data_IF_969604622282
#
_entry.id   IF_969604622282
#
_cell.length_a   1.000
_cell.length_b   1.000
_cell.length_c   1.000
_cell.angle_alpha   90.00
_cell.angle_beta   90.00
_cell.angle_gamma   90.00
#
_symmetry.space_group_name_H-M   'P 1'
#
loop_
_entity.id
_entity.type
_entity.pdbx_description
1 polymer ?
#
# COMPACT_ATOMS: atom_id res chain seq x y z
N UNK A 1 27.86 6.29 -6.38
CA UNK A 1 28.14 5.48 -4.69
C UNK A 1 27.41 4.25 -4.82
N UNK A 2 28.37 3.32 -3.78
CA UNK A 2 27.41 2.47 -3.28
C UNK A 2 26.31 2.51 -2.45
N UNK A 3 24.99 1.83 -2.78
CA UNK A 3 24.15 2.27 -1.65
C UNK A 3 23.32 0.78 -1.15
N UNK A 4 23.16 0.86 0.13
CA UNK A 4 22.97 -0.53 0.63
C UNK A 4 21.64 -0.15 1.06
N UNK A 5 20.32 -0.99 0.83
CA UNK A 5 19.16 -1.41 1.10
C UNK A 5 18.50 -2.39 1.81
N UNK A 6 18.23 -2.45 3.46
CA UNK A 6 17.61 -3.14 4.02
C UNK A 6 15.93 -3.40 3.85
N UNK A 7 15.81 -4.49 3.26
CA UNK A 7 14.30 -5.13 2.76
C UNK A 7 14.01 -4.75 1.30
N UNK A 8 13.73 -6.32 0.64
CA UNK A 8 13.12 -6.31 -0.59
C UNK A 8 11.85 -6.44 -0.66
N UNK A 9 11.00 -5.30 0.08
CA UNK A 9 9.55 -5.29 -0.14
C UNK A 9 9.32 -4.00 -1.54
N UNK A 10 8.06 -3.78 -1.91
CA UNK A 10 8.02 -2.61 -2.61
C UNK A 10 9.00 -1.35 -2.72
N UNK A 11 8.96 -1.27 -1.40
CA UNK A 11 9.33 0.48 -1.27
C UNK A 11 11.14 0.13 -1.24
N UNK A 12 11.96 -0.67 -0.83
CA UNK A 12 13.31 -1.03 -1.62
C UNK A 12 13.27 -1.25 -2.73
N UNK A 13 12.52 -2.25 -3.28
CA UNK A 13 12.25 -2.62 -4.79
C UNK A 13 12.66 -1.30 -6.16
N UNK A 14 11.62 -0.45 -5.31
CA UNK A 14 11.21 1.17 -6.29
C UNK A 14 12.10 1.42 -5.61
N UNK A 15 13.07 2.23 -4.47
CA UNK A 15 14.04 2.88 -4.47
C UNK A 15 15.42 1.82 -5.07
N UNK A 16 15.63 0.90 -4.99
CA UNK A 16 16.68 -0.13 -5.63
C UNK A 16 16.39 0.69 -7.17
N UNK A 17 15.48 0.03 -8.07
CA UNK A 17 15.17 0.87 -9.35
C UNK A 17 15.54 2.30 -9.68
N UNK A 18 15.15 3.09 -8.69
CA UNK A 18 15.13 4.96 -8.83
C UNK A 18 16.83 4.83 -8.97
N UNK A 19 17.47 4.30 -7.66
CA UNK A 19 19.07 5.11 -7.62
C UNK A 19 19.96 3.86 -8.14
N UNK A 20 19.59 3.09 -9.14
CA UNK A 20 20.21 2.38 -10.37
C UNK A 20 20.63 3.31 -10.94
N UNK A 21 18.94 3.62 -11.66
CA UNK A 21 19.05 4.81 -12.81
C UNK A 21 19.44 6.06 -12.61
N UNK A 22 19.61 6.28 -11.46
CA UNK A 22 20.56 7.37 -10.58
C UNK A 22 22.08 7.23 -10.64
N UNK A 23 22.62 5.96 -11.44
CA UNK A 23 24.10 5.66 -12.16
C UNK A 23 24.59 5.18 -10.54
N UNK A 24 24.04 4.70 -10.01
CA UNK A 24 24.64 4.30 -8.42
C UNK A 24 24.37 2.76 -8.72
N UNK A 25 25.53 2.24 -7.67
CA UNK A 25 25.92 0.57 -7.39
C UNK A 25 25.00 0.25 -6.14
N UNK A 26 24.06 -0.40 -6.42
CA UNK A 26 23.11 -0.86 -5.49
C UNK A 26 22.96 -2.45 -4.76
N UNK A 27 23.38 -2.30 -3.59
CA UNK A 27 23.18 -4.15 -2.87
C UNK A 27 21.66 -3.85 -2.27
N UNK A 28 21.13 -4.62 -2.36
CA UNK A 28 20.22 -4.54 -1.18
C UNK A 28 19.65 -6.43 -0.30
N UNK A 29 19.60 -6.05 0.83
CA UNK A 29 19.51 -6.80 1.97
C UNK A 29 17.77 -7.70 1.87
N UNK A 30 17.44 -8.72 2.32
CA UNK A 30 16.46 -9.39 2.38
C UNK A 30 16.67 -10.81 3.22
N UNK A 31 16.24 -10.46 4.60
CA UNK A 31 15.96 -11.47 5.51
C UNK A 31 15.19 -12.91 5.29
N UNK A 32 14.35 -12.82 3.84
CA UNK A 32 13.73 -13.88 3.73
C UNK A 32 13.78 -14.42 2.49
N UNK A 33 13.04 -15.04 1.85
CA UNK A 33 13.39 -15.40 0.38
C UNK A 33 12.74 -13.81 -0.53
N UNK A 34 13.05 -13.58 -1.59
CA UNK A 34 12.79 -13.01 -2.36
C UNK A 34 11.95 -12.79 -3.65
N UNK A 35 10.76 -12.75 -3.61
CA UNK A 35 9.78 -11.94 -3.21
C UNK A 35 9.81 -12.36 -1.43
N UNK A 36 9.97 -11.92 -0.34
CA UNK A 36 8.97 -12.47 0.85
C UNK A 36 7.64 -12.46 1.42
N UNK A 37 7.45 -14.40 1.62
CA UNK A 37 5.36 -14.41 1.86
C UNK A 37 5.39 -13.84 3.10
N UNK A 38 6.35 -13.20 4.17
CA UNK A 38 6.44 -12.56 5.05
C UNK A 38 6.26 -10.89 4.97
N UNK A 39 6.91 -10.32 4.17
CA UNK A 39 6.53 -9.02 3.79
C UNK A 39 5.38 -8.76 3.50
N UNK A 40 4.90 -7.49 4.14
CA UNK A 40 3.76 -6.24 3.79
C UNK A 40 3.33 -6.40 2.34
N UNK A 41 4.22 -6.60 1.63
CA UNK A 41 3.97 -5.59 0.13
C UNK A 41 3.08 -7.06 -0.80
N UNK A 42 3.57 -8.42 -0.16
CA UNK A 42 2.97 -9.81 -0.89
C UNK A 42 1.82 -9.84 -1.00
N UNK A 43 0.74 -9.60 -1.56
CA UNK A 43 -0.35 -10.46 -1.64
C UNK A 43 -1.70 -10.39 -3.04
N UNK A 44 -1.68 -10.99 -3.22
CA UNK A 44 -3.09 -10.82 -4.69
C UNK A 44 -2.99 -9.76 -5.49
N UNK A 45 -3.36 -8.95 -4.39
CA UNK A 45 -3.48 -7.18 -5.08
C UNK A 45 -3.40 -6.32 -4.10
N UNK A 46 -3.81 -5.24 -4.28
CA UNK A 46 -3.83 -3.35 -3.86
C UNK A 46 -4.34 -2.93 -4.34
N UNK A 47 -4.55 -1.87 -3.81
CA UNK A 47 -5.54 -0.64 -4.20
C UNK A 47 -4.67 0.80 -4.38
N UNK A 48 -5.23 1.44 -5.98
CA UNK A 48 -4.59 2.84 -5.94
C UNK A 48 -6.00 3.79 -5.95
N UNK A 49 -6.10 4.54 -5.49
CA UNK A 49 -7.21 5.54 -5.67
C UNK A 49 -7.07 7.24 -5.05
N UNK A 50 -7.95 7.92 -5.20
CA UNK A 50 -8.07 9.84 -5.04
C UNK A 50 -8.46 9.57 -3.40
N UNK A 51 -9.39 8.83 -3.19
CA UNK A 51 -10.08 9.46 -1.79
C UNK A 51 -9.78 9.25 -0.51
N UNK A 52 -9.11 10.03 -0.35
CA UNK A 52 -8.75 10.17 1.41
C UNK A 52 -9.20 11.12 2.07
N UNK A 53 -10.63 11.75 1.69
CA UNK A 53 -10.86 12.58 2.74
C UNK A 53 -10.81 14.13 2.36
N UNK A 54 -10.60 14.71 3.77
CA UNK A 54 -9.58 16.21 3.25
C UNK A 54 -8.33 16.38 3.17
N UNK A 55 -7.69 14.57 3.27
CA UNK A 55 -6.31 14.83 3.10
C UNK A 55 -6.06 14.95 1.72
N UNK A 56 -5.93 16.32 1.21
CA UNK A 56 -5.51 16.61 -0.05
C UNK A 56 -4.24 16.63 -0.79
N UNK A 57 -3.24 16.53 0.17
CA UNK A 57 -1.90 15.97 0.03
C UNK A 57 -1.59 14.56 -0.34
N UNK A 58 -2.39 13.73 -0.05
CA UNK A 58 -2.07 12.35 -0.70
C UNK A 58 -3.37 12.05 -1.76
N UNK A 59 -4.14 12.96 -1.90
CA UNK A 59 -5.03 12.77 -3.46
C UNK A 59 -4.57 13.32 -4.40
N UNK A 60 -2.95 14.38 -4.10
CA UNK A 60 -2.28 15.01 -5.73
C UNK A 60 -1.26 13.75 -5.64
N UNK A 61 -0.45 13.00 -4.50
CA UNK A 61 0.64 12.61 -4.63
C UNK A 61 -0.40 10.91 -5.23
N UNK A 62 -1.47 10.81 -4.78
CA UNK A 62 -1.93 9.95 -6.34
C UNK A 62 -1.82 9.92 -7.47
N UNK A 63 -1.84 11.41 -7.87
CA UNK A 63 -1.75 12.08 -9.03
C UNK A 63 -0.44 11.58 -9.55
N UNK A 64 0.55 11.88 -9.06
CA UNK A 64 1.62 11.51 -9.44
C UNK A 64 2.36 9.96 -9.41
N UNK A 65 1.50 9.77 -8.18
CA UNK A 65 1.95 8.15 -8.58
C UNK A 65 1.80 7.14 -9.96
N UNK A 66 0.07 7.49 -10.53
CA UNK A 66 -0.29 7.09 -11.88
C UNK A 66 0.90 7.29 -12.88
N UNK A 67 0.99 8.72 -12.57
CA UNK A 67 2.28 8.64 -13.85
C UNK A 67 4.14 7.89 -13.63
N UNK A 68 4.03 7.66 -12.15
CA UNK A 68 5.14 6.92 -11.60
C UNK A 68 4.89 5.34 -12.24
N UNK A 69 3.52 4.93 -11.55
CA UNK A 69 3.10 3.94 -12.41
C UNK A 69 3.44 3.60 -13.89
N UNK A 70 2.90 4.55 -14.59
CA UNK A 70 2.44 4.41 -16.31
C UNK A 70 4.69 4.03 -17.06
N UNK A 71 5.34 5.16 -15.48
CA UNK A 71 6.75 4.40 -16.33
C UNK A 71 7.04 3.24 -15.79
N UNK A 72 6.49 2.89 -14.38
CA UNK A 72 7.04 1.16 -14.34
C UNK A 72 6.23 0.57 -15.22
N UNK A 73 5.71 0.71 -15.81
CA UNK A 73 4.62 -0.53 -16.53
C UNK A 73 5.63 -0.66 -18.18
N UNK A 74 6.03 0.59 -18.37
CA UNK A 74 7.44 0.31 -19.44
C UNK A 74 8.55 -0.04 -19.38
N UNK A 75 9.04 -0.30 -18.05
CA UNK A 75 10.16 -0.95 -17.70
C UNK A 75 9.77 -2.17 -17.08
N UNK A 76 8.97 -2.86 -16.86
CA UNK A 76 8.13 -4.03 -16.60
C UNK A 76 7.67 -4.88 -17.89
N UNK A 77 7.54 -3.73 -18.98
CA UNK A 77 6.76 -4.72 -20.06
C UNK A 77 5.45 -5.23 -20.04
N UNK A 78 4.65 -4.97 -19.06
CA UNK A 78 3.67 -5.16 -18.68
C UNK A 78 3.04 -4.22 -17.69
N UNK A 79 1.52 -3.57 -18.20
CA UNK A 79 0.66 -2.51 -17.30
C UNK A 79 0.03 -3.87 -16.27
N UNK A 80 0.11 -3.99 -14.67
CA UNK A 80 -0.26 -4.83 -13.89
C UNK A 80 -1.23 -4.03 -12.90
N UNK A 81 -2.04 -2.96 -13.93
CA UNK A 81 -3.32 -2.22 -12.56
C UNK A 81 -4.44 -2.61 -13.81
N UNK A 82 -5.66 -2.86 -12.88
CA UNK A 82 -6.91 -2.88 -14.18
C UNK A 82 -7.51 -2.11 -13.08
N UNK A 83 -8.10 -0.81 -13.75
CA UNK A 83 -8.94 0.57 -13.75
C UNK A 83 -10.27 -0.34 -13.54
N UNK A 84 -10.76 -0.66 -12.36
CA UNK A 84 -12.08 -0.79 -11.93
C UNK A 84 -13.03 0.26 -11.28
N UNK A 85 -12.27 1.22 -10.85
CA UNK A 85 -13.23 2.55 -10.27
C UNK A 85 -12.90 2.45 -8.79
N UNK A 86 -13.69 3.51 -7.77
CA UNK A 86 -13.89 3.56 -6.65
C UNK A 86 -14.89 3.92 -6.06
N UNK A 87 -16.22 2.88 -5.66
CA UNK A 87 -16.64 3.54 -4.70
C UNK A 87 -17.07 3.80 -3.52
N UNK A 88 -17.22 4.98 -3.12
CA UNK A 88 -17.10 4.95 -1.06
C UNK A 88 -19.14 5.20 -1.11
N UNK A 89 -18.93 4.85 -0.01
CA UNK A 89 -20.79 4.13 0.80
C UNK A 89 -20.48 4.56 2.13
N UNK A 90 -21.58 5.35 2.63
CA UNK A 90 -21.66 5.78 4.04
C UNK A 90 -23.15 6.22 4.39
N UNK A 91 -23.25 6.42 5.67
CA UNK A 91 -24.65 7.48 5.97
C UNK A 91 -24.95 8.59 5.11
N UNK A 92 -25.98 9.14 5.20
CA UNK A 92 -26.15 10.65 4.85
C UNK A 92 -25.33 11.49 5.23
N UNK A 93 -25.00 12.21 4.80
CA UNK A 93 -24.04 13.45 5.25
C UNK A 93 -22.51 12.71 6.24
N UNK A 94 -21.99 11.63 5.28
CA UNK A 94 -20.45 10.68 5.54
C UNK A 94 -19.84 11.72 5.49
N UNK A 95 -18.82 12.04 6.68
CA UNK A 95 -17.61 13.60 6.42
C UNK A 95 -16.80 12.78 5.51
N UNK A 96 -16.64 11.52 5.36
CA UNK A 96 -15.52 10.92 4.15
C UNK A 96 -15.70 11.29 3.17
N UNK A 97 -16.92 11.12 2.71
CA UNK A 97 -17.53 11.61 1.36
C UNK A 97 -17.65 12.58 0.79
N UNK A 98 -18.19 13.51 1.69
CA UNK A 98 -18.34 14.98 1.28
C UNK A 98 -16.68 16.16 1.41
N UNK A 99 -16.21 15.50 2.05
CA UNK A 99 -14.47 15.88 2.31
C UNK A 99 -14.15 15.45 0.68
N UNK A 100 -14.59 14.10 0.82
CA UNK A 100 -13.76 13.69 -0.91
C UNK A 100 -13.69 14.10 -2.16
N UNK A 101 -15.62 14.71 -1.85
CA UNK A 101 -16.12 15.35 -3.30
C UNK A 101 -15.58 16.66 -3.25
N UNK A 102 -15.29 17.48 -2.15
CA UNK A 102 -14.92 18.72 -2.22
C UNK A 102 -13.13 18.91 -3.06
N UNK A 103 -12.50 17.90 -2.23
CA UNK A 103 -11.27 17.59 -3.12
C UNK A 103 -11.30 17.11 -4.52
N UNK A 104 -11.47 16.40 -4.42
CA UNK A 104 -12.19 15.96 -6.23
C UNK A 104 -12.84 17.51 -7.11
N UNK A 105 -13.46 18.20 -6.83
CA UNK A 105 -13.72 19.47 -7.42
C UNK A 105 -12.60 20.00 -7.11
N UNK A 106 -11.77 20.39 -6.36
CA UNK A 106 -10.76 20.78 -6.19
C UNK A 106 -9.02 20.27 -7.29
N UNK A 107 -9.64 19.38 -7.56
CA UNK A 107 -8.18 18.64 -8.35
C UNK A 107 -9.38 18.62 -9.41
N UNK A 108 -9.86 18.94 -10.08
CA UNK A 108 -10.87 18.20 -11.61
C UNK A 108 -10.56 16.80 -11.68
N UNK A 109 -11.05 16.31 -10.30
CA UNK A 109 -11.32 14.34 -10.58
C UNK A 109 -12.50 14.07 -10.93
N UNK A 110 -13.23 13.28 -11.81
CA UNK A 110 -14.34 12.86 -12.51
C UNK A 110 -15.00 12.44 -11.20
N UNK A 111 -16.21 12.77 -10.78
CA UNK A 111 -17.07 11.33 -10.31
C UNK A 111 -18.69 12.00 -10.32
N UNK A 112 -19.27 11.04 -9.45
CA UNK A 112 -20.80 11.08 -9.64
C UNK A 112 -21.25 11.09 -8.16
N UNK A 113 -22.33 11.84 -7.64
CA UNK A 113 -22.72 11.28 -6.21
C UNK A 113 -24.25 9.96 -7.04
N UNK A 114 -23.98 9.24 -5.84
CA UNK A 114 -25.23 8.08 -6.08
C UNK A 114 -26.02 8.36 -4.78
N UNK A 115 -27.83 7.55 -5.01
CA UNK A 115 -27.99 7.33 -3.92
C UNK A 115 -28.16 5.42 -3.90
N UNK A 116 -28.50 5.28 -2.96
CA UNK A 116 -28.89 3.70 -2.98
C UNK A 116 -29.19 3.05 -3.91
N UNK A 117 -30.58 3.79 -4.57
CA UNK A 117 -31.40 3.07 -5.54
C UNK A 117 -30.24 3.13 -7.24
N UNK A 118 -29.38 3.80 -7.21
CA UNK A 118 -28.78 3.94 -8.47
C UNK A 118 -27.38 3.43 -7.87
N UNK A 119 -26.77 3.05 -7.10
CA UNK A 119 -25.91 1.63 -6.54
C UNK A 119 -26.29 0.23 -7.06
N UNK A 120 -27.69 0.04 -6.46
CA UNK A 120 -27.88 -1.13 -6.77
C UNK A 120 -28.13 -1.12 -8.13
N UNK A 121 -28.44 -0.73 -8.94
CA UNK A 121 -28.65 -0.56 -10.46
C UNK A 121 -27.52 -0.72 -10.97
N UNK A 122 -26.14 0.08 -10.95
CA UNK A 122 -24.89 0.31 -11.46
C UNK A 122 -24.75 -0.82 -11.20
N UNK A 123 -23.92 -1.31 -10.13
CA UNK A 123 -23.45 -2.28 -9.35
C UNK A 123 -23.94 -3.60 -8.60
N UNK A 124 -24.60 -4.18 -9.10
CA UNK A 124 -25.50 -5.17 -8.83
C UNK A 124 -25.38 -5.94 -7.23
N UNK A 125 -23.45 -6.21 -7.49
CA UNK A 125 -23.35 -7.19 -6.55
C UNK A 125 -22.85 -6.26 -5.04
N UNK A 126 -23.21 -5.40 -5.35
CA UNK A 126 -23.67 -4.39 -3.75
C UNK A 126 -24.72 -3.85 -3.14
N UNK A 127 -25.05 -4.40 -2.11
CA UNK A 127 -25.95 -4.40 -1.43
C UNK A 127 -26.11 -2.64 -0.52
N UNK A 128 -27.68 -2.69 -1.13
CA UNK A 128 -27.46 -0.58 -1.27
C UNK A 128 -28.02 -0.36 -0.05
N UNK A 129 -28.83 -1.53 0.82
CA UNK A 129 -29.46 -1.30 2.37
C UNK A 129 -28.82 -0.07 3.08
N UNK A 130 -28.99 0.79 3.56
CA UNK A 130 -28.56 1.76 4.80
C UNK A 130 -27.47 2.60 3.99
N UNK A 131 -27.50 2.63 2.62
CA UNK A 131 -26.84 3.61 1.94
C UNK A 131 -27.27 4.93 1.83
N UNK A 132 -26.81 6.03 2.78
CA UNK A 132 -27.54 7.15 2.76
C UNK A 132 -27.02 8.65 1.30
N UNK A 133 -25.43 7.91 1.21
CA UNK A 133 -25.00 8.44 -0.27
C UNK A 133 -24.09 8.09 -0.55
N UNK A 134 -23.12 7.95 -1.60
CA UNK A 134 -22.37 7.39 -2.19
C UNK A 134 -21.52 8.08 -3.18
N UNK A 135 -20.16 7.78 -3.65
CA UNK A 135 -19.38 8.30 -4.32
C UNK A 135 -18.81 7.68 -5.50
N UNK A 136 -18.69 7.32 -6.52
CA UNK A 136 -18.16 6.73 -7.41
C UNK A 136 -17.35 8.00 -8.44
N UNK A 137 -16.31 7.49 -8.35
CA UNK A 137 -14.93 7.55 -9.26
C UNK A 137 -14.52 6.54 -10.71
N UNK A 138 -14.29 6.97 -11.55
CA UNK A 138 -13.90 6.06 -12.90
C UNK A 138 -12.71 5.95 -12.57
N UNK A 139 -11.90 6.80 -11.85
CA UNK A 139 -10.85 6.84 -11.10
C UNK A 139 -10.46 5.56 -10.03
N UNK A 140 -9.28 5.17 -9.94
CA UNK A 140 -8.69 3.60 -9.35
C UNK A 140 -8.85 2.30 -9.39
N UNK A 141 -8.47 1.77 -9.17
CA UNK A 141 -8.73 0.36 -9.02
C UNK A 141 -7.45 -0.73 -8.25
N UNK A 142 -6.97 -1.85 -9.33
CA UNK A 142 -6.42 -2.91 -7.96
C UNK A 142 -4.90 -2.78 -9.10
N UNK A 143 -4.38 -3.05 -8.46
CA UNK A 143 -2.52 -2.97 -8.54
C UNK A 143 -2.46 -4.59 -8.41
N UNK A 144 -2.05 -5.65 -9.07
CA UNK A 144 -1.77 -6.88 -9.42
C UNK A 144 -0.14 -7.09 -8.23
N UNK A 145 -0.22 -6.86 -6.85
CA UNK A 145 0.91 -6.74 -6.21
C UNK A 145 2.16 -7.91 -6.28
N UNK A 146 1.46 -9.02 -6.25
CA UNK A 146 2.59 -10.48 -6.04
C UNK A 146 3.43 -9.98 -7.63
N UNK A 147 2.94 -9.74 -9.29
CA UNK A 147 3.42 -9.48 -10.01
C UNK A 147 3.73 -8.22 -10.23
N UNK A 148 3.55 -7.39 -9.39
CA UNK A 148 4.34 -6.26 -9.60
C UNK A 148 5.87 -6.81 -8.84
N UNK A 149 5.90 -6.89 -7.71
CA UNK A 149 7.07 -7.41 -6.60
C UNK A 149 7.74 -8.02 -7.31
N UNK A 150 7.03 -9.50 -7.83
CA UNK A 150 8.11 -9.96 -8.99
C UNK A 150 8.65 -10.02 -9.94
N UNK A 151 7.91 -8.88 -10.84
CA UNK A 151 8.18 -7.85 -11.45
C UNK A 151 9.45 -7.13 -11.71
N UNK A 152 9.43 -6.36 -10.47
CA UNK A 152 10.51 -5.84 -10.12
C UNK A 152 11.70 -6.20 -9.42
N UNK A 153 11.46 -7.21 -8.77
CA UNK A 153 12.76 -8.33 -8.30
C UNK A 153 13.78 -8.99 -9.74
N UNK A 154 12.79 -8.90 -11.04
CA UNK A 154 13.44 -9.14 -12.13
C UNK A 154 14.39 -8.38 -12.70
N UNK A 155 13.31 -6.87 -12.79
CA UNK A 155 13.85 -5.71 -13.04
C UNK A 155 15.01 -5.16 -12.65
N UNK A 156 15.05 -5.33 -11.44
CA UNK A 156 16.32 -4.41 -10.20
C UNK A 156 17.47 -6.21 -10.90
N UNK A 157 16.99 -7.29 -10.74
CA UNK A 157 18.39 -8.21 -11.07
C UNK A 157 18.94 -8.08 -12.12
N UNK A 158 18.26 -7.95 -13.39
CA UNK A 158 18.05 -7.55 -14.55
C UNK A 158 19.33 -6.66 -15.40
N UNK A 159 19.01 -5.12 -14.13
CA UNK A 159 19.57 -4.11 -13.94
C UNK A 159 20.68 -4.31 -13.64
N UNK A 160 21.16 -5.49 -12.59
CA UNK A 160 23.02 -5.31 -11.89
C UNK A 160 22.33 -4.65 -10.27
N UNK A 161 21.42 -4.83 -9.88
CA UNK A 161 21.14 -4.77 -8.41
C UNK A 161 21.39 -6.05 -7.77
N UNK A 162 22.62 -6.03 -6.96
CA UNK A 162 22.80 -7.25 -6.22
C UNK A 162 22.05 -7.76 -5.05
N UNK A 163 21.00 -8.40 -5.35
CA UNK A 163 19.92 -8.97 -4.31
C UNK A 163 20.69 -10.09 -3.31
N UNK A 164 20.60 -10.18 -2.15
CA UNK A 164 21.08 -10.93 -1.25
C UNK A 164 20.04 -11.53 -0.64
N UNK A 165 19.69 -12.43 -0.80
CA UNK A 165 18.14 -13.06 -0.20
C UNK A 165 18.82 -13.75 1.36
N UNK A 166 18.05 -13.86 2.31
CA UNK A 166 18.19 -14.66 3.71
C UNK A 166 19.41 -14.18 4.36
N UNK A 167 19.64 -13.07 4.44
CA UNK A 167 20.23 -11.81 4.87
C UNK A 167 19.44 -11.25 6.18
N UNK A 168 19.78 -11.53 7.20
CA UNK A 168 19.03 -11.15 8.41
C UNK A 168 19.80 -9.82 8.83
N UNK A 169 19.63 -8.31 8.70
CA UNK A 169 20.20 -7.76 9.47
C UNK A 169 20.12 -7.42 11.06
N UNK A 170 20.87 -7.81 12.13
CA UNK A 170 20.45 -7.46 13.34
C UNK A 170 20.77 -5.76 13.98
N UNK A 171 21.15 -5.11 13.46
CA UNK A 171 21.60 -3.87 13.83
C UNK A 171 21.82 -2.65 12.51
N UNK A 172 21.54 -1.76 12.95
CA UNK A 172 21.96 -0.66 11.94
C UNK A 172 22.56 0.83 12.37
N UNK A 173 23.38 1.28 11.83
CA UNK A 173 23.97 2.44 12.45
C UNK A 173 23.53 3.55 10.81
N UNK A 174 23.37 4.19 11.26
CA UNK A 174 23.00 5.38 9.85
C UNK A 174 23.75 6.57 10.06
N UNK A 175 24.44 6.61 10.77
CA UNK A 175 25.50 7.90 10.72
C UNK A 175 26.42 7.19 9.58
N UNK A 176 27.56 6.07 10.15
CA UNK A 176 28.40 5.53 9.17
C UNK A 176 27.61 4.71 8.20
N UNK A 177 26.39 4.53 7.43
CA UNK A 177 25.79 3.69 6.59
C UNK A 177 25.92 2.56 6.93
N UNK A 178 25.80 1.78 7.75
CA UNK A 178 26.40 0.44 8.09
C UNK A 178 25.43 0.09 8.67
N UNK A 179 25.54 -2.12 8.39
CA UNK A 179 24.45 -2.59 9.00
C UNK A 179 25.68 -3.83 9.61
N UNK A 180 25.33 -4.02 10.68
CA UNK A 180 25.59 -4.97 11.32
C UNK A 180 24.66 -6.44 11.05
N UNK A 181 24.93 -7.92 10.39
CA UNK A 181 24.50 -8.81 9.92
C UNK A 181 24.18 -9.84 11.44
N UNK A 182 23.21 -10.49 11.13
CA UNK A 182 23.00 -11.84 12.36
C UNK A 182 24.20 -12.72 12.50
N UNK A 183 25.38 -13.16 11.55
CA UNK A 183 26.18 -13.97 11.80
C UNK A 183 27.36 -12.68 12.20
N UNK A 184 27.34 -11.63 12.46
CA UNK A 184 28.40 -10.79 12.84
C UNK A 184 28.93 -9.74 11.38
N UNK A 185 28.76 -10.17 10.34
CA UNK A 185 29.77 -9.34 9.60
C UNK A 185 28.76 -8.43 9.32
N UNK A 186 29.99 -7.34 9.51
CA UNK A 186 29.93 -6.38 8.80
C UNK A 186 29.61 -5.25 7.70
N UNK A 187 28.54 -4.63 7.39
CA UNK A 187 28.84 -4.26 5.45
C UNK A 187 28.29 -2.56 5.79
N UNK A 188 29.30 -2.18 4.77
CA UNK A 188 28.86 -0.17 5.30
C UNK A 188 29.12 -0.11 3.30
N UNK A 189 28.46 0.75 3.81
CA UNK A 189 27.95 1.65 2.41
C UNK A 189 28.17 3.18 2.36
N UNK A 190 28.54 4.08 0.80
CA UNK A 190 27.91 5.34 1.20
C UNK A 190 26.54 5.65 1.39
N UNK A 191 25.95 5.20 1.53
CA UNK A 191 24.68 5.15 1.62
C UNK A 191 23.64 3.90 2.06
N UNK A 192 22.89 4.14 2.88
CA UNK A 192 21.89 3.30 3.39
C UNK A 192 20.40 3.62 3.44
N UNK A 193 19.75 2.62 2.70
CA UNK A 193 18.04 3.20 2.63
C UNK A 193 17.51 1.94 3.56
N UNK A 194 17.02 2.25 4.51
CA UNK A 194 16.17 1.29 5.19
C UNK A 194 14.73 1.68 5.12
N UNK A 195 14.21 0.23 4.77
CA UNK A 195 12.71 -0.47 3.51
C UNK A 195 12.15 -1.42 4.77
N UNK A 196 12.41 -1.41 6.39
CA UNK A 196 12.87 -2.36 6.59
C UNK A 196 10.80 -3.34 6.83
N UNK A 197 10.23 -2.19 6.55
CA UNK A 197 8.43 -2.25 7.09
C UNK A 197 8.21 -2.77 8.74
N UNK A 198 7.39 -3.41 8.91
CA UNK A 198 7.29 -4.13 10.37
C UNK A 198 8.65 -4.17 11.25
N UNK A 199 9.76 -4.47 10.53
CA UNK A 199 10.59 -4.50 11.39
C UNK A 199 11.62 -3.36 12.08
N UNK A 200 11.09 -2.24 11.33
CA UNK A 200 11.51 -0.57 11.54
C UNK A 200 11.95 -0.53 12.62
N UNK A 201 11.10 -0.63 13.81
CA UNK A 201 11.24 -0.38 15.44
C UNK A 201 12.46 -1.36 16.00
N UNK A 202 12.77 -2.47 15.31
CA UNK A 202 13.52 -3.41 15.98
C UNK A 202 14.97 -3.07 15.58
N UNK A 203 15.01 -2.68 14.56
CA UNK A 203 16.40 -2.09 13.55
C UNK A 203 16.69 -0.86 14.28
N UNK A 204 16.09 0.28 14.46
CA UNK A 204 16.16 1.22 14.86
C UNK A 204 15.21 1.74 15.99
N UNK A 205 15.86 0.99 16.96
CA UNK A 205 15.30 1.99 18.56
C UNK A 205 14.16 3.05 18.58
N UNK A 206 15.08 4.07 18.35
CA UNK A 206 14.74 5.46 18.07
C UNK A 206 13.09 5.67 17.55
N UNK A 207 12.70 4.77 16.68
CA UNK A 207 11.09 4.48 15.77
C UNK A 207 10.42 3.56 16.76
N UNK A 208 10.74 3.32 18.09
CA UNK A 208 9.61 3.28 19.04
C UNK A 208 8.55 3.88 18.89
N UNK A 209 7.07 3.56 19.45
CA UNK A 209 6.55 4.79 19.65
C UNK A 209 5.99 5.55 17.85
N UNK A 210 7.54 5.80 17.10
CA UNK A 210 6.61 6.69 16.07
C UNK A 210 6.01 5.58 15.08
N UNK A 211 6.53 4.42 15.29
CA UNK A 211 5.76 3.21 14.03
C UNK A 211 5.53 2.22 15.08
N UNK A 212 4.03 1.10 15.05
CA UNK A 212 3.92 0.15 15.48
C UNK A 212 3.48 -0.91 14.73
N UNK A 213 3.82 -2.30 14.68
CA UNK A 213 3.66 -3.57 13.99
C UNK A 213 2.54 -3.83 14.55
N UNK A 214 1.27 -3.49 13.34
CA UNK A 214 -0.20 -4.03 13.07
C UNK A 214 -0.60 -5.19 12.82
N UNK A 215 -0.97 -6.06 13.01
CA UNK A 215 -1.81 -7.82 12.50
C UNK A 215 -2.89 -7.35 11.89
N UNK A 216 -2.96 -7.38 10.90
CA UNK A 216 -4.08 -7.15 10.14
C UNK A 216 -4.52 -8.66 9.43
N UNK A 217 -5.87 -8.73 9.54
CA UNK A 217 -6.27 -10.21 8.49
C UNK A 217 -7.64 -9.50 7.23
N UNK A 218 -6.80 -10.16 6.62
CA UNK A 218 -7.96 -9.89 5.08
C UNK A 218 -8.70 -11.53 4.86
N UNK A 219 -10.17 -11.49 4.34
CA UNK A 219 -10.58 -12.98 3.81
C UNK A 219 -11.02 -12.60 2.37
N UNK A 220 -10.75 -13.69 1.45
CA UNK A 220 -10.89 -13.99 0.50
C UNK A 220 -11.96 -14.80 -0.12
N UNK A 221 -13.07 -14.08 -0.69
CA UNK A 221 -14.32 -14.99 -0.67
C UNK A 221 -14.36 -15.47 -2.59
N UNK A 222 -15.10 -16.12 -2.99
CA UNK A 222 -15.34 -16.75 -4.08
C UNK A 222 -16.95 -16.45 -4.10
N UNK A 223 -17.34 -15.59 -5.46
CA UNK A 223 -18.89 -14.81 -5.50
C UNK A 223 -19.63 -16.12 -5.65
N UNK A 224 -20.99 -15.46 -5.55
CA UNK A 224 -22.14 -17.42 -6.32
C UNK A 224 -21.94 -16.63 -7.62
N UNK A 225 -22.15 -17.75 -8.66
CA UNK A 225 -21.90 -17.83 -10.34
C UNK A 225 -22.71 -16.71 -10.42
N UNK A 226 -23.80 -16.67 -10.28
CA UNK A 226 -24.84 -15.62 -10.51
C UNK A 226 -24.49 -14.35 -10.91
N UNK A 227 -23.40 -13.98 -10.01
CA UNK A 227 -23.08 -12.40 -9.91
C UNK A 227 -21.80 -12.35 -10.16
N UNK A 228 -21.17 -13.69 -10.43
CA UNK A 228 -20.07 -13.43 -11.59
C UNK A 228 -19.81 -12.49 -12.99
N UNK A 229 -20.76 -12.15 -14.06
CA UNK A 229 -20.95 -11.44 -14.86
C UNK A 229 -20.70 -9.74 -14.39
N UNK A 230 -22.10 -9.46 -12.60
CA UNK A 230 -21.82 -8.56 -12.71
C UNK A 230 -20.42 -7.74 -11.62
N UNK A 231 -19.85 -8.11 -11.32
CA UNK A 231 -18.32 -8.61 -10.79
C UNK A 231 -17.19 -7.72 -11.68
N UNK A 232 -17.74 -8.13 -13.00
CA UNK A 232 -16.83 -7.71 -14.21
C UNK A 232 -17.13 -6.10 -14.14
N UNK A 233 -17.44 -5.49 -13.70
CA UNK A 233 -18.09 -3.89 -13.62
C UNK A 233 -17.79 -3.13 -12.29
N UNK A 234 -18.17 -4.43 -11.07
CA UNK A 234 -18.31 -3.83 -9.94
C UNK A 234 -16.46 -2.68 -9.47
N UNK A 235 -16.99 -1.59 -9.09
CA UNK A 235 -15.48 -0.81 -8.71
C UNK A 235 -15.00 -1.48 -7.00
N UNK A 236 -14.09 -1.04 -6.91
CA UNK A 236 -13.81 -1.45 -5.68
C UNK A 236 -14.77 -0.52 -4.95
N UNK A 237 -14.86 -1.30 -3.40
CA UNK A 237 -15.94 -0.09 -2.64
C UNK A 237 -14.83 0.24 -1.31
N UNK A 238 -14.91 0.83 -0.44
CA UNK A 238 -15.05 1.78 0.62
C UNK A 238 -16.14 1.92 1.19
N UNK A 239 -16.42 1.38 2.11
CA UNK A 239 -17.88 1.71 3.46
C UNK A 239 -17.29 2.62 4.80
N UNK A 240 -17.93 3.47 5.15
CA UNK A 240 -17.75 4.30 5.87
C UNK A 240 -18.66 3.98 7.16
N UNK A 241 -19.71 2.83 6.83
CA UNK A 241 -20.45 2.65 7.44
C UNK A 241 -20.22 1.70 8.57
N UNK A 242 -21.11 2.19 10.13
CA UNK A 242 -20.47 0.94 11.65
C UNK A 242 -19.38 1.35 12.24
N UNK A 243 -18.82 2.54 11.89
CA UNK A 243 -17.80 2.68 12.76
C UNK A 243 -16.15 2.77 12.16
N UNK A 244 -15.81 1.56 12.12
CA UNK A 244 -14.48 0.64 11.61
C UNK A 244 -14.49 1.16 10.33
N UNK A 245 -15.91 0.54 9.31
CA UNK A 245 -16.04 0.63 8.17
C UNK A 245 -15.27 -0.50 7.22
N UNK A 246 -15.48 -0.87 6.26
CA UNK A 246 -14.89 -2.00 5.44
C UNK A 246 -14.30 -2.27 3.70
N UNK A 247 -13.77 -2.55 3.54
CA UNK A 247 -13.50 -2.39 2.03
C UNK A 247 -13.85 -3.64 1.24
N UNK A 248 -13.77 -3.57 0.18
CA UNK A 248 -13.90 -4.64 -0.53
C UNK A 248 -13.48 -4.48 -1.92
N UNK A 249 -12.57 -5.49 -2.82
CA UNK A 249 -11.87 -5.58 -3.80
C UNK A 249 -12.38 -6.66 -4.61
N UNK A 250 -12.45 -6.06 -6.15
CA UNK A 250 -13.34 -7.20 -6.93
C UNK A 250 -12.32 -8.17 -7.25
N UNK A 251 -12.93 -9.24 -7.78
CA UNK A 251 -11.94 -9.96 -8.24
C UNK A 251 -11.55 -9.66 -9.66
N UNK A 252 -10.11 -10.20 -9.49
CA UNK A 252 -9.36 -9.59 -10.95
C UNK A 252 -8.08 -9.86 -11.77
N UNK A 253 -7.95 -10.34 -12.66
CA UNK A 253 -7.47 -11.31 -13.40
C UNK A 253 -6.80 -12.59 -12.64
N UNK A 254 -7.96 -13.18 -12.19
CA UNK A 254 -8.18 -14.43 -11.64
C UNK A 254 -8.46 -15.07 -10.00
N UNK A 255 -8.31 -13.44 -9.20
CA UNK A 255 -8.08 -13.76 -8.02
C UNK A 255 -9.37 -13.22 -7.33
N UNK A 256 -9.41 -14.02 -6.04
CA UNK A 256 -10.79 -14.07 -5.54
C UNK A 256 -11.35 -12.18 -5.08
N UNK A 257 -12.84 -12.05 -4.76
CA UNK A 257 -12.96 -11.03 -4.13
C UNK A 257 -12.10 -10.82 -2.25
N UNK A 258 -11.57 -9.76 -2.62
CA UNK A 258 -10.73 -9.96 -0.81
C UNK A 258 -11.58 -8.55 -0.29
N UNK A 259 -11.86 -8.63 1.12
CA UNK A 259 -12.04 -7.87 2.01
C UNK A 259 -11.96 -7.83 3.44
N UNK A 260 -11.96 -7.01 4.11
CA UNK A 260 -11.66 -6.53 5.63
C UNK A 260 -12.06 -4.89 5.70
N UNK A 261 -11.46 -4.88 7.40
CA UNK A 261 -11.91 -3.93 7.78
C UNK A 261 -11.14 -2.27 7.55
N UNK A 262 -11.11 -1.28 7.76
CA UNK A 262 -10.32 -0.24 8.02
C UNK A 262 -9.03 -0.09 9.64
N UNK A 263 -9.99 -1.06 11.00
CA UNK A 263 -9.16 -0.93 12.05
C UNK A 263 -7.64 -1.30 12.16
N UNK A 264 -7.28 -0.79 12.65
CA UNK A 264 -5.65 -1.43 13.15
C UNK A 264 -5.76 -2.15 14.92
N UNK A 265 -4.89 -3.32 14.46
CA UNK A 265 -4.96 -3.95 15.94
C UNK A 265 -3.74 -3.31 16.64
N UNK A 266 -3.01 -2.64 16.13
CA UNK A 266 -1.75 -1.97 16.91
C UNK A 266 -0.83 -2.80 17.59
N UNK A 267 -1.50 -3.93 17.86
CA UNK A 267 -0.06 -5.33 18.06
C UNK A 267 -0.20 -6.68 17.15
N UNK A 268 1.08 -7.43 17.47
CA UNK A 268 1.84 -8.19 16.69
C UNK A 268 2.89 -8.31 16.96
N UNK A 269 3.76 -9.23 16.41
CA UNK A 269 5.32 -10.04 16.18
C UNK A 269 5.35 -9.45 14.69
N UNK A 270 5.77 -8.88 14.22
CA UNK A 270 6.24 -9.36 12.33
C UNK A 270 7.21 -10.31 12.38
N UNK A 271 7.48 -11.59 13.29
CA UNK A 271 8.15 -12.61 13.11
C UNK A 271 7.26 -13.83 13.57
N UNK A 272 6.65 -13.12 14.02
CA UNK A 272 5.22 -14.22 14.97
C UNK A 272 4.35 -14.87 13.42
N UNK A 273 3.81 -15.99 13.35
CA UNK A 273 2.69 -16.43 12.91
C UNK A 273 1.93 -16.04 11.92
N UNK A 274 2.00 -16.50 10.65
CA UNK A 274 1.12 -16.13 9.52
C UNK A 274 -0.37 -16.81 9.65
N UNK A 275 -0.85 -17.82 10.13
CA UNK A 275 -1.65 -18.64 10.17
C UNK A 275 -2.70 -17.56 10.51
N UNK A 276 -3.66 -18.18 9.85
CA UNK A 276 -5.36 -17.00 10.36
C UNK A 276 -6.42 -18.27 10.54
N UNK A 277 -6.63 -17.91 12.08
CA UNK A 277 -7.66 -18.67 12.67
C UNK A 277 -8.91 -18.79 11.69
N UNK A 278 -9.68 -20.09 11.46
CA UNK A 278 -11.00 -19.79 10.43
C UNK A 278 -12.14 -18.99 10.96
N UNK A 279 -11.77 -18.67 12.27
CA UNK A 279 -12.97 -17.88 13.13
C UNK A 279 -12.43 -16.87 13.04
N UNK A 280 -11.40 -15.93 12.74
CA UNK A 280 -10.54 -14.73 12.47
C UNK A 280 -10.51 -14.44 11.03
N UNK A 281 -11.03 -15.34 9.30
CA UNK A 281 -11.02 -15.38 8.43
C UNK A 281 -12.42 -15.16 7.82
N UNK A 282 -13.39 -15.25 9.06
CA UNK A 282 -15.07 -15.81 9.34
C UNK A 282 -15.05 -13.99 9.32
N UNK A 283 -14.85 -13.32 10.84
CA UNK A 283 -14.98 -12.49 11.38
C UNK A 283 -14.30 -11.17 10.50
N UNK A 284 -13.12 -11.24 9.47
CA UNK A 284 -12.94 -9.96 8.76
C UNK A 284 -13.61 -10.64 7.50
N UNK A 285 -14.37 -11.47 7.11
CA UNK A 285 -15.50 -11.60 6.04
C UNK A 285 -16.39 -11.35 6.12
N UNK A 286 -17.21 -11.17 7.43
CA UNK A 286 -18.04 -10.72 8.14
C UNK A 286 -18.15 -9.36 7.98
N UNK A 287 -17.01 -8.02 7.93
CA UNK A 287 -17.48 -6.93 7.53
C UNK A 287 -17.66 -6.34 6.40
N UNK A 288 -17.85 -7.09 5.44
CA UNK A 288 -18.76 -6.90 4.06
C UNK A 288 -19.96 -7.52 3.66
N UNK A 289 -20.39 -8.32 5.00
CA UNK A 289 -21.76 -8.56 4.97
C UNK A 289 -22.94 -7.60 4.73
N UNK A 290 -23.00 -6.84 5.13
CA UNK A 290 -24.04 -5.52 4.79
C UNK A 290 -23.68 -5.12 3.61
N UNK A 291 -22.40 -5.00 3.27
CA UNK A 291 -22.37 -4.62 1.53
C UNK A 291 -21.97 -5.61 -0.25
N UNK A 292 -21.93 -6.55 0.57
CA UNK A 292 -21.89 -7.72 -0.30
C UNK A 292 -23.42 -8.39 -0.26
N UNK A 293 -24.38 -8.52 -2.04
CA UNK A 293 -25.43 -9.03 -2.15
C UNK A 293 -25.21 -10.24 -1.62
N UNK A 294 -26.82 -11.04 -1.49
CA UNK A 294 -26.68 -12.30 -1.03
C UNK A 294 -24.97 -12.91 -0.51
N UNK A 295 -24.61 -11.93 0.52
CA UNK A 295 -23.05 -12.54 1.27
C UNK A 295 -23.51 -13.66 2.05
N UNK A 296 -24.48 -14.77 2.51
CA UNK A 296 -24.59 -16.03 2.73
C UNK A 296 -24.07 -16.89 1.78
N UNK A 297 -24.14 -16.41 0.40
CA UNK A 297 -23.71 -17.48 -0.51
C UNK A 297 -22.40 -17.53 -1.36
N UNK A 298 -21.63 -16.55 -1.01
CA UNK A 298 -20.23 -16.86 -0.88
C UNK A 298 -19.65 -17.72 0.16
N UNK A 299 -18.67 -18.29 -1.10
CA UNK A 299 -17.66 -18.88 -0.03
C UNK A 299 -16.53 -18.19 0.73
N UNK A 300 -16.50 -18.50 1.70
CA UNK A 300 -14.97 -18.30 2.28
C UNK A 300 -13.96 -19.36 1.92
N UNK A 301 -12.63 -18.82 1.14
CA UNK A 301 -11.33 -19.43 0.27
C UNK A 301 -10.60 -20.27 1.66
N UNK A 302 -9.84 -18.18 1.97
CA UNK A 302 -8.82 -18.19 3.20
C UNK A 302 -9.19 -16.92 3.54
N UNK A 303 -8.47 -16.84 4.61
CA UNK A 303 -7.77 -15.95 5.53
C UNK A 303 -6.13 -15.58 5.42
N UNK A 304 -6.02 -13.98 5.15
CA UNK A 304 -4.42 -13.90 5.06
C UNK A 304 -4.30 -12.89 6.02
N UNK A 305 -2.69 -13.29 7.20
CA UNK A 305 -2.43 -12.39 7.84
C UNK A 305 -1.37 -11.29 6.91
N UNK A 306 -1.15 -10.04 7.33
CA UNK A 306 0.12 -9.24 7.16
C UNK A 306 0.39 -8.39 8.19
N UNK A 307 1.49 -7.42 8.19
CA UNK A 307 1.58 -6.03 9.06
C UNK A 307 1.93 -4.71 8.57
N UNK A 308 0.98 -4.05 8.76
CA UNK A 308 1.12 -2.68 8.62
C UNK A 308 2.33 -1.94 9.29
N UNK A 309 2.43 -0.84 8.93
CA UNK A 309 3.32 -0.30 10.01
C UNK A 309 2.74 1.07 10.32
N UNK A 310 2.21 1.08 11.34
CA UNK A 310 1.21 2.25 11.62
C UNK A 310 2.12 3.54 12.34
N UNK A 311 2.10 4.56 11.85
CA UNK A 311 2.36 6.01 12.47
C UNK A 311 0.59 6.24 13.56
N UNK A 312 0.95 6.85 14.57
CA UNK A 312 -0.30 7.78 15.32
C UNK A 312 -1.00 8.01 14.29
N UNK A 313 -0.33 8.78 13.95
CA UNK A 313 -1.33 9.95 12.80
C UNK A 313 -1.51 9.64 11.16
N UNK A 314 -1.12 7.99 11.38
CA UNK A 314 -1.24 7.76 10.24
C UNK A 314 -0.51 8.03 8.66
N UNK A 315 -0.03 9.05 9.20
CA UNK A 315 1.53 9.71 8.02
C UNK A 315 2.04 8.58 7.81
N UNK A 316 2.93 8.80 6.60
CA UNK A 316 4.15 8.60 5.92
C UNK A 316 4.99 8.92 6.50
N UNK A 317 6.59 8.59 7.02
CA UNK A 317 7.72 9.06 7.58
C UNK A 317 8.17 8.16 6.14
N UNK A 318 9.02 9.05 5.92
CA UNK A 318 10.59 9.17 4.59
C UNK A 318 11.58 10.35 5.20
N UNK A 319 12.60 10.31 5.65
CA UNK A 319 13.00 11.22 6.71
C UNK A 319 14.68 10.40 6.06
N UNK A 320 15.89 11.71 5.92
CA UNK A 320 17.04 11.17 6.37
C UNK A 320 17.32 11.10 7.76
N UNK A 321 18.22 10.10 8.44
CA UNK A 321 19.47 10.25 9.92
C UNK A 321 20.50 9.31 9.37
N UNK A 322 21.58 10.53 9.83
CA UNK A 322 22.89 10.73 9.07
C UNK A 322 23.45 10.49 7.62
N UNK A 323 23.46 9.19 7.43
CA UNK A 323 24.25 9.07 6.28
C UNK A 323 23.37 7.77 5.62
N UNK A 324 21.55 7.94 6.22
CA UNK A 324 21.19 6.86 5.51
C UNK A 324 19.65 7.37 5.15
N UNK A 325 18.45 6.98 4.72
CA UNK A 325 17.19 7.07 4.98
C UNK A 325 16.34 6.43 4.64
N UNK A 326 15.36 6.35 5.93
CA UNK A 326 14.23 5.80 6.26
C UNK A 326 13.04 5.69 5.46
N UNK A 327 12.86 4.93 4.97
CA UNK A 327 11.75 4.32 4.31
C UNK A 327 10.45 3.52 5.11
N UNK A 328 9.52 4.45 6.17
CA UNK A 328 8.36 3.75 6.10
C UNK A 328 7.24 4.46 5.99
N UNK A 329 6.25 4.29 4.71
CA UNK A 329 5.68 5.30 3.93
C UNK A 329 4.35 3.93 3.86
N UNK A 330 3.86 3.63 5.13
CA UNK A 330 3.08 2.21 5.11
C UNK A 330 1.75 2.83 5.39
N UNK A 331 1.44 2.94 6.87
CA UNK A 331 -0.56 2.62 7.74
C UNK A 331 -1.30 2.40 7.04
N UNK A 332 -0.92 1.04 6.46
CA UNK A 332 -2.02 0.44 5.64
C UNK A 332 -2.18 1.07 4.19
N UNK A 333 -2.12 2.00 3.75
CA UNK A 333 -1.78 2.57 2.65
C UNK A 333 -0.86 2.70 1.49
N UNK A 334 0.40 2.56 1.62
CA UNK A 334 1.52 2.87 1.20
C UNK A 334 2.04 2.57 -0.12
N UNK A 335 1.51 0.96 -0.28
CA UNK A 335 1.91 0.00 -1.40
C UNK A 335 1.91 0.95 -2.87
N UNK A 336 0.57 2.09 -3.31
CA UNK A 336 0.57 2.63 -4.31
C UNK A 336 1.71 4.14 -4.21
N UNK A 337 1.83 4.21 -3.39
CA UNK A 337 2.97 5.12 -3.47
C UNK A 337 4.88 4.83 -3.56
N UNK A 338 4.97 3.76 -4.06
CA UNK A 338 6.34 3.02 -3.47
C UNK A 338 7.15 3.58 -5.07
N UNK A 339 6.45 3.63 -6.68
CA UNK A 339 7.15 4.00 -7.36
C UNK A 339 7.51 5.99 -7.07
N UNK A 340 6.91 6.34 -7.06
CA UNK A 340 7.19 7.78 -6.60
C UNK A 340 7.88 8.26 -5.34
N UNK A 341 7.67 7.33 -4.38
CA UNK A 341 8.60 7.07 -3.07
C UNK A 341 10.06 6.86 -3.63
N UNK A 342 10.25 6.11 -4.58
CA UNK A 342 11.85 5.81 -4.99
C UNK A 342 12.17 6.69 -5.95
N UNK A 343 11.76 7.29 -6.79
CA UNK A 343 11.84 8.44 -7.60
C UNK A 343 12.21 9.74 -6.66
N UNK A 344 11.18 10.13 -5.61
CA UNK A 344 11.52 11.22 -4.65
C UNK A 344 12.86 10.92 -4.41
N UNK A 345 12.90 9.98 -3.60
CA UNK A 345 14.09 9.49 -2.99
C UNK A 345 15.52 9.87 -3.70
N UNK A 346 15.69 9.10 -4.66
CA UNK A 346 16.55 9.44 -5.81
C UNK A 346 16.79 11.12 -6.30
N UNK A 347 15.94 11.63 -6.33
CA UNK A 347 16.01 13.16 -6.86
C UNK A 347 16.54 13.68 -5.25
N UNK A 348 16.51 13.43 -4.11
CA UNK A 348 16.73 14.08 -2.71
C UNK A 348 18.33 13.56 -2.51
N UNK A 349 18.88 12.19 -2.67
CA UNK A 349 20.03 11.83 -3.10
C UNK A 349 21.20 12.35 -4.16
N UNK A 350 20.71 13.18 -5.60
CA UNK A 350 20.68 13.75 -5.94
C UNK A 350 21.01 15.39 -6.42
N UNK A 351 20.54 15.38 -5.21
CA UNK A 351 20.48 16.92 -4.45
C UNK A 351 19.26 17.68 -5.16
N UNK A 352 18.49 17.04 -6.27
CA UNK A 352 17.75 17.97 -6.77
C UNK A 352 16.29 18.33 -6.09
N UNK A 353 16.03 17.37 -4.53
CA UNK A 353 14.91 17.70 -3.67
C UNK A 353 15.22 17.70 -2.37
N UNK A 354 14.99 19.15 -2.12
CA UNK A 354 15.23 19.04 0.03
C UNK A 354 14.73 17.81 0.38
N UNK A 355 15.55 17.22 1.33
CA UNK A 355 14.99 15.97 2.12
C UNK A 355 14.09 16.31 3.02
N UNK A 356 13.89 17.56 3.94
CA UNK A 356 12.61 18.53 4.35
C UNK A 356 11.68 18.25 3.76
N UNK A 357 11.49 19.08 2.46
CA UNK A 357 10.71 19.10 1.41
C UNK A 357 9.94 17.57 0.96
N UNK A 358 10.80 16.33 0.52
CA UNK A 358 10.88 15.03 0.78
C UNK A 358 10.11 14.72 1.80
N UNK A 359 10.14 14.58 3.20
CA UNK A 359 9.26 13.96 4.23
C UNK A 359 8.16 14.97 4.17
N UNK A 360 7.94 15.95 4.16
CA UNK A 360 6.66 16.86 4.76
C UNK A 360 5.81 16.01 2.93
N UNK A 361 6.16 16.32 1.68
CA UNK A 361 5.27 15.76 1.08
C UNK A 361 4.74 14.57 0.92
N UNK A 362 6.16 13.02 1.69
CA UNK A 362 5.52 11.75 1.57
C UNK A 362 4.72 11.91 3.10
N UNK A 363 4.46 12.62 4.04
CA UNK A 363 3.46 13.10 4.89
C UNK A 363 2.24 13.20 4.44
N UNK A 364 1.66 13.93 3.38
CA UNK A 364 0.32 14.38 2.42
C UNK A 364 0.74 15.43 3.40
N UNK A 365 1.72 16.31 3.76
CA UNK A 365 1.87 17.89 4.26
C UNK A 365 2.16 18.64 3.53
N UNK A 366 1.57 19.11 2.06
CA UNK A 366 2.05 20.04 1.00
C UNK A 366 1.06 21.36 1.61
N UNK A 367 2.10 22.36 1.22
CA UNK A 367 1.22 23.68 1.29
C UNK A 367 0.26 23.72 0.55
N UNK A 368 -0.72 24.67 0.98
CA UNK A 368 -2.38 24.25 0.69
C UNK A 368 -1.89 25.43 -1.44
N UNK A 369 -1.15 25.55 -1.80
CA UNK A 369 -1.19 26.99 -2.47
C UNK A 369 -0.27 26.37 -3.51
N UNK A 370 0.77 25.77 -3.36
CA UNK A 370 1.39 25.09 -4.54
C UNK A 370 0.32 24.76 -5.65
N UNK A 371 -0.26 25.50 -6.50
CA UNK A 371 -0.78 25.14 -7.34
C UNK A 371 0.56 24.96 -8.78
#
# INVERSE_FOLDING_TARGET
MRVLIVGAGIMGLCAARALLRGGHEVTLLEQGPVPNPNGSSVDAHRLIRYAYGAEIGYARMVAEAYDDWETLWRDLGERLYLPTGTLLTGPAGAPMIEQTARVFDRLGIDYAMLNAAQVASRFPVYAAEGIGTALHAPSGGVLLADRIVRGLVRLAAAGGVSIRPGVRVAAVDPERARVILQDGESVAADLLVVAAGPWLPRLLPRYEGRVTASRQVAAYLAPPERLRAAWRIAPMLLDSSGGIGCYVVPPAAGTPVKTGDHGFSLTGDPDGDRAVAPEAARAAAETARRRLRDFDDYRLLYGRACFYTVAPDERFIVEPVGRAWILSPCSGHGFKFAPSIGRALAEAVAGRRDPAELARWAAGLMPPDAS
#
